data_IF_688639814829
#
_entry.id   IF_688639814829
#
_cell.length_a   1.000
_cell.length_b   1.000
_cell.length_c   1.000
_cell.angle_alpha   90.00
_cell.angle_beta   90.00
_cell.angle_gamma   90.00
#
_symmetry.space_group_name_H-M   'P 1'
#
loop_
_entity.id
_entity.type
_entity.pdbx_description
1 polymer ?
#
# COMPACT_ATOMS: atom_id res chain seq x y z
N UNK A 1 -10.76 -4.70 -14.27
CA UNK A 1 -10.75 -3.41 -12.88
C UNK A 1 -9.65 -3.45 -13.03
N UNK A 2 -9.29 -2.10 -12.60
CA UNK A 2 -7.78 -1.62 -12.42
C UNK A 2 -7.47 -1.12 -10.89
N UNK A 3 -6.42 -1.71 -10.67
CA UNK A 3 -6.51 -1.17 -9.24
C UNK A 3 -5.06 -1.25 -8.90
N UNK A 4 -4.54 -0.59 -7.16
CA UNK A 4 -3.27 -0.36 -6.92
C UNK A 4 -3.00 -1.75 -5.79
N UNK A 5 -2.18 -2.18 -5.32
CA UNK A 5 -1.84 -3.06 -4.45
C UNK A 5 -2.61 -2.43 -2.87
N UNK A 6 -3.15 -3.68 -2.30
CA UNK A 6 -3.69 -3.36 -1.05
C UNK A 6 -4.57 -4.59 -0.09
N UNK A 7 -3.68 -4.61 1.40
CA UNK A 7 -4.52 -5.76 1.93
C UNK A 7 -5.69 -5.64 3.07
N UNK A 8 -5.81 -6.25 3.92
CA UNK A 8 -6.76 -5.83 5.48
C UNK A 8 -5.78 -6.83 6.57
N UNK A 9 -5.22 -5.74 7.50
CA UNK A 9 -4.48 -6.20 8.60
C UNK A 9 -5.54 -6.82 9.30
N UNK A 10 -4.61 -7.88 9.66
CA UNK A 10 -5.46 -8.17 10.61
C UNK A 10 -5.02 -8.59 12.30
N UNK A 11 -5.57 -8.02 13.58
CA UNK A 11 -4.38 -7.63 15.13
C UNK A 11 -3.94 -9.07 15.38
N UNK A 12 -4.53 -10.53 14.91
CA UNK A 12 -4.12 -11.43 15.64
C UNK A 12 -2.60 -11.77 15.17
N UNK A 13 -2.14 -10.98 14.08
CA UNK A 13 -0.82 -11.45 13.41
C UNK A 13 0.13 -11.10 14.20
N UNK A 14 0.12 -9.75 15.15
CA UNK A 14 0.76 -9.50 16.62
C UNK A 14 0.44 -9.40 17.58
N UNK A 15 -0.66 -10.39 17.77
CA UNK A 15 -1.01 -10.98 19.31
C UNK A 15 -2.06 -10.32 19.57
N UNK A 16 -2.56 -9.28 19.44
CA UNK A 16 -3.71 -8.51 19.61
C UNK A 16 -5.41 -9.04 19.85
N UNK A 17 -5.31 -9.84 21.06
CA UNK A 17 -6.87 -10.11 21.13
C UNK A 17 -7.80 -9.41 21.74
N UNK A 18 -9.55 -9.25 21.74
CA UNK A 18 -10.47 -8.82 21.76
C UNK A 18 -9.96 -7.94 23.59
N UNK A 19 -9.45 -8.12 24.71
CA UNK A 19 -9.29 -7.57 25.81
C UNK A 19 -8.14 -7.35 26.69
N UNK A 20 -6.92 -6.67 25.76
CA UNK A 20 -5.79 -6.53 26.50
C UNK A 20 -5.48 -4.58 26.52
N UNK A 21 -6.95 -4.30 26.51
CA UNK A 21 -6.76 -2.65 26.86
C UNK A 21 -5.83 -2.45 28.13
N UNK A 22 -4.68 -2.17 28.28
CA UNK A 22 -3.97 -1.73 29.39
C UNK A 22 -3.83 -0.24 28.99
N UNK A 23 -3.62 0.69 29.66
CA UNK A 23 -4.12 1.65 29.47
C UNK A 23 -2.15 2.17 29.45
N UNK A 24 -1.56 1.68 29.91
CA UNK A 24 0.06 1.39 30.31
C UNK A 24 0.85 1.23 29.27
N UNK A 25 -0.11 -0.43 28.19
CA UNK A 25 0.71 -0.52 27.75
C UNK A 25 0.11 -0.28 26.20
N UNK A 26 -0.36 0.85 26.38
CA UNK A 26 -1.08 1.26 24.94
C UNK A 26 -0.28 2.17 23.97
N UNK A 27 0.79 2.88 24.20
CA UNK A 27 2.39 3.00 23.71
C UNK A 27 2.65 1.83 22.92
N UNK A 28 3.21 0.90 23.39
CA UNK A 28 3.82 0.12 22.91
C UNK A 28 3.07 -0.83 22.11
N UNK A 29 1.27 -0.72 22.24
CA UNK A 29 0.59 -1.62 21.29
C UNK A 29 0.55 -0.46 20.18
N UNK A 30 0.76 0.97 20.04
CA UNK A 30 0.59 1.75 19.09
C UNK A 30 2.18 1.67 18.09
N UNK A 31 3.06 1.20 19.14
CA UNK A 31 4.39 1.04 18.39
C UNK A 31 3.91 -0.42 17.34
N UNK A 32 3.92 -1.55 18.26
CA UNK A 32 4.00 -2.93 17.40
C UNK A 32 2.78 -2.77 15.87
N UNK A 33 1.28 -2.36 16.54
CA UNK A 33 0.85 -1.83 15.51
C UNK A 33 0.82 -1.36 14.29
N UNK A 34 2.01 0.17 14.64
CA UNK A 34 2.63 0.97 12.90
C UNK A 34 3.28 -0.09 12.42
N UNK A 35 4.21 -0.57 13.52
CA UNK A 35 5.19 -1.72 12.82
C UNK A 35 4.93 -2.39 11.66
N UNK A 36 3.78 -3.11 12.40
CA UNK A 36 3.24 -4.10 11.35
C UNK A 36 2.46 -3.78 10.51
N UNK A 37 1.99 -2.62 10.43
CA UNK A 37 1.18 -1.36 9.45
C UNK A 37 2.56 -1.55 8.32
N UNK A 38 3.65 -1.03 9.04
CA UNK A 38 4.78 -0.85 7.72
C UNK A 38 5.37 -2.12 7.30
N UNK A 39 5.10 -3.19 7.96
CA UNK A 39 5.57 -4.61 7.46
C UNK A 39 4.83 -4.89 6.27
N UNK A 40 3.80 -5.13 6.89
CA UNK A 40 2.52 -5.57 5.95
C UNK A 40 2.48 -5.45 4.64
N UNK A 41 2.63 -4.21 4.43
CA UNK A 41 2.76 -3.24 3.66
C UNK A 41 3.83 -3.79 2.54
N UNK A 42 5.32 -4.06 2.93
CA UNK A 42 6.11 -4.50 2.03
C UNK A 42 6.41 -6.02 1.70
N UNK A 43 5.48 -6.54 2.78
CA UNK A 43 4.87 -8.10 2.66
C UNK A 43 3.89 -8.54 1.38
N UNK A 44 3.17 -7.34 1.65
CA UNK A 44 1.72 -7.45 0.63
C UNK A 44 2.77 -7.26 -0.93
N UNK A 45 3.50 -6.11 -0.99
CA UNK A 45 4.13 -5.81 -2.40
C UNK A 45 5.10 -6.79 -2.65
N UNK A 46 5.60 -7.63 -2.23
CA UNK A 46 6.05 -8.66 -2.46
C UNK A 46 5.59 -9.71 -2.76
N UNK A 47 4.67 -10.47 -2.23
CA UNK A 47 3.70 -11.46 -2.22
C UNK A 47 2.90 -10.93 -3.58
N UNK A 48 2.65 -9.56 -3.80
CA UNK A 48 1.45 -9.53 -5.24
C UNK A 48 2.61 -9.69 -6.56
N UNK A 49 3.46 -8.92 -6.53
CA UNK A 49 4.37 -8.59 -7.50
C UNK A 49 5.76 -9.78 -7.59
N UNK A 50 6.07 -9.87 -6.29
CA UNK A 50 6.94 -10.88 -6.86
C UNK A 50 8.82 -10.36 -6.45
N UNK A 51 8.87 -9.05 -5.83
CA UNK A 51 10.07 -8.46 -6.18
C UNK A 51 10.42 -8.70 -4.80
N UNK A 52 12.26 -8.28 -4.73
CA UNK A 52 12.87 -8.99 -3.57
C UNK A 52 12.22 -7.34 -2.51
N UNK A 53 12.20 -7.51 -1.29
CA UNK A 53 11.93 -6.67 -0.42
C UNK A 53 13.25 -5.85 -0.11
N UNK A 54 14.28 -5.94 -0.56
CA UNK A 54 15.61 -5.62 -0.54
C UNK A 54 15.52 -4.46 -1.80
N UNK A 55 14.85 -4.45 -2.93
CA UNK A 55 14.64 -3.68 -3.59
C UNK A 55 13.54 -2.47 -3.54
N UNK A 56 13.13 -2.47 -2.10
CA UNK A 56 11.92 -1.80 -2.17
C UNK A 56 12.47 -0.64 -0.87
N UNK A 57 12.37 0.89 -0.92
CA UNK A 57 12.29 1.94 0.53
C UNK A 57 11.28 1.44 1.35
N UNK A 58 11.43 1.97 2.39
CA UNK A 58 11.15 2.27 3.57
C UNK A 58 9.43 2.84 3.28
N UNK A 59 8.41 2.44 3.61
CA UNK A 59 7.08 2.80 3.10
C UNK A 59 7.02 4.79 3.81
N UNK A 60 6.55 5.34 2.77
CA UNK A 60 5.95 6.52 3.32
C UNK A 60 4.67 6.41 3.56
N UNK A 61 4.12 6.85 4.98
CA UNK A 61 2.62 6.66 5.04
C UNK A 61 2.36 8.77 4.25
N UNK A 62 1.15 8.18 3.24
CA UNK A 62 1.03 9.31 2.49
C UNK A 62 -0.54 10.02 2.75
N UNK A 63 -1.24 9.09 3.45
CA UNK A 63 -2.53 10.04 4.62
C UNK A 63 -3.76 8.90 4.24
N UNK A 64 -4.76 8.78 4.56
CA UNK A 64 -5.78 8.09 4.41
C UNK A 64 -7.04 8.52 3.86
N UNK A 65 -7.74 8.16 3.32
CA UNK A 65 -8.53 8.43 2.29
C UNK A 65 -10.28 7.36 2.67
N UNK A 66 -11.36 7.76 2.76
CA UNK A 66 -12.50 7.19 2.96
C UNK A 66 -13.46 6.97 2.06
N UNK A 67 -13.79 6.10 1.37
CA UNK A 67 -14.51 5.23 0.52
C UNK A 67 -16.01 6.26 0.60
N UNK A 68 -16.92 7.01 -0.04
CA UNK A 68 -18.28 6.84 -0.35
C UNK A 68 -19.43 6.53 -0.14
N UNK A 69 -18.80 4.97 -0.78
CA UNK A 69 -20.06 3.93 -0.33
C UNK A 69 -20.33 3.59 1.33
N UNK A 70 -19.12 3.17 1.83
CA UNK A 70 -19.35 2.16 3.17
C UNK A 70 -18.63 2.69 3.96
N UNK A 71 -17.86 4.09 3.99
CA UNK A 71 -17.19 4.78 4.49
C UNK A 71 -16.14 4.53 5.44
N UNK A 72 -15.48 3.38 4.46
CA UNK A 72 -14.60 2.53 4.98
C UNK A 72 -13.34 3.21 4.96
N UNK A 73 -12.07 3.72 6.10
CA UNK A 73 -11.21 4.60 5.51
C UNK A 73 -10.07 3.31 5.14
N UNK A 74 -8.76 3.97 4.63
CA UNK A 74 -7.78 3.33 4.04
C UNK A 74 -6.50 4.17 3.64
N UNK A 75 -5.59 3.45 4.69
CA UNK A 75 -4.46 4.04 4.39
C UNK A 75 -3.31 4.06 3.41
N UNK A 76 -2.98 4.98 2.91
CA UNK A 76 -1.56 4.97 1.63
C UNK A 76 -0.65 4.96 2.10
N UNK A 77 0.12 3.90 1.43
CA UNK A 77 1.66 4.48 1.83
C UNK A 77 2.29 4.61 0.32
N UNK A 78 3.44 5.33 -0.01
CA UNK A 78 4.24 5.11 -0.64
C UNK A 78 5.61 4.55 -0.79
N UNK A 79 6.32 3.59 -1.59
CA UNK A 79 7.01 2.81 -1.75
C UNK A 79 7.88 3.24 -2.96
N UNK A 80 9.53 3.41 -2.76
CA UNK A 80 10.07 3.11 -4.35
C UNK A 80 10.48 2.16 -4.32
N UNK A 81 10.93 1.53 -5.80
CA UNK A 81 11.82 0.52 -5.84
C UNK A 81 12.79 1.07 -6.92
N UNK A 82 14.03 0.30 -6.39
CA UNK A 82 14.75 0.68 -7.21
C UNK A 82 15.44 -0.66 -8.53
N UNK A 83 14.20 -1.03 -8.77
CA UNK A 83 14.03 -1.37 -10.21
C UNK A 83 13.06 -1.14 -11.52
N UNK A 84 13.55 -1.20 -12.36
CA UNK A 84 12.91 -0.60 -13.49
C UNK A 84 11.59 -1.50 -13.83
N UNK A 85 10.65 -0.96 -14.79
CA UNK A 85 9.33 -1.62 -14.91
C UNK A 85 9.32 -3.05 -15.54
N UNK A 86 10.58 -3.07 -16.46
CA UNK A 86 10.78 -4.52 -16.99
C UNK A 86 11.28 -5.48 -16.02
N UNK A 87 11.89 -5.05 -15.16
CA UNK A 87 12.52 -5.96 -13.85
C UNK A 87 11.57 -6.29 -13.04
N UNK A 88 10.72 -5.52 -13.08
CA UNK A 88 9.30 -5.61 -11.75
C UNK A 88 8.57 -6.39 -12.79
N UNK A 89 8.31 -6.81 -14.20
CA UNK A 89 7.59 -7.75 -14.76
C UNK A 89 7.80 -8.68 -15.12
N UNK A 90 9.42 -9.23 -14.73
CA UNK A 90 9.79 -10.56 -14.77
C UNK A 90 9.72 -11.06 -13.51
N UNK A 91 9.76 -10.48 -12.86
CA UNK A 91 9.11 -11.20 -10.83
C UNK A 91 8.00 -11.66 -11.05
N UNK A 92 6.96 -10.79 -11.30
CA UNK A 92 5.50 -10.67 -11.01
C UNK A 92 5.00 -12.34 -11.72
N UNK A 93 5.95 -13.32 -12.40
CA UNK A 93 5.34 -14.48 -12.82
C UNK A 93 5.45 -15.51 -11.60
N UNK A 94 6.09 -14.54 -10.76
CA UNK A 94 6.52 -15.67 -9.66
C UNK A 94 6.25 -15.63 -8.31
N UNK A 95 5.12 -14.18 -8.58
CA UNK A 95 4.28 -13.84 -7.29
C UNK A 95 3.64 -14.44 -6.98
N UNK A 96 3.52 -14.87 -5.32
CA UNK A 96 3.34 -16.02 -4.44
C UNK A 96 1.62 -15.28 -4.47
N UNK A 97 0.96 -14.07 -4.67
CA UNK A 97 -0.54 -13.78 -5.19
C UNK A 97 -0.39 -13.48 -5.98
N UNK A 98 0.07 -13.86 -6.97
CA UNK A 98 -0.35 -13.55 -8.60
C UNK A 98 -1.41 -14.01 -9.13
N UNK A 99 -2.62 -15.00 -8.50
CA UNK A 99 -3.33 -15.26 -8.77
C UNK A 99 -4.82 -13.87 -8.32
N UNK A 100 -4.36 -13.58 -7.63
CA UNK A 100 -5.55 -12.60 -7.33
C UNK A 100 -5.56 -10.87 -8.02
N UNK A 101 -4.66 -11.02 -9.00
CA UNK A 101 -4.59 -10.02 -10.68
C UNK A 101 -4.22 -10.95 -11.79
N UNK A 102 -4.99 -10.43 -12.34
CA UNK A 102 -4.40 -11.12 -14.64
C UNK A 102 -3.77 -10.56 -14.95
N UNK A 103 -3.28 -9.55 -14.58
CA UNK A 103 -2.05 -8.48 -15.49
C UNK A 103 -1.51 -7.15 -14.39
N UNK A 104 0.11 -7.19 -14.34
CA UNK A 104 0.58 -6.00 -14.01
C UNK A 104 0.87 -4.98 -15.66
N UNK A 105 0.55 -3.42 -15.05
CA UNK A 105 0.90 -2.24 -15.77
C UNK A 105 1.80 -1.62 -15.06
N UNK A 106 2.76 -1.20 -15.48
CA UNK A 106 3.75 0.12 -15.08
C UNK A 106 3.06 1.04 -16.42
N UNK A 107 2.95 2.07 -15.72
CA UNK A 107 2.51 3.49 -16.58
C UNK A 107 3.05 4.65 -16.27
N UNK A 108 3.05 5.67 -16.73
CA UNK A 108 3.52 6.71 -16.86
C UNK A 108 2.56 7.38 -15.44
N UNK A 109 2.90 8.77 -14.48
CA UNK A 109 2.13 9.62 -13.97
C UNK A 109 0.83 9.80 -14.46
N UNK A 110 0.99 10.58 -15.32
CA UNK A 110 -0.31 11.05 -16.53
C UNK A 110 -1.01 9.80 -17.03
N UNK A 111 -0.80 8.67 -17.08
CA UNK A 111 -1.44 7.75 -18.02
C UNK A 111 -2.21 7.35 -16.38
N UNK A 112 -1.72 7.02 -14.82
CA UNK A 112 -2.53 7.21 -13.67
C UNK A 112 -3.73 8.05 -13.60
N UNK A 113 -3.15 9.14 -14.15
CA UNK A 113 -4.50 10.47 -13.68
C UNK A 113 -5.59 9.40 -14.43
N UNK A 114 -5.43 9.28 -16.11
CA UNK A 114 -6.39 8.66 -16.95
C UNK A 114 -7.52 7.69 -15.98
N UNK A 115 -6.81 6.63 -15.44
CA UNK A 115 -6.68 5.09 -15.40
C UNK A 115 -7.48 5.79 -13.55
N UNK A 116 -7.40 5.96 -13.52
CA UNK A 116 -8.55 6.98 -11.30
C UNK A 116 -9.66 7.02 -12.19
N UNK A 117 -9.88 7.28 -13.20
CA UNK A 117 -11.22 7.42 -13.11
C UNK A 117 -12.16 6.25 -13.01
N UNK A 118 -11.23 5.27 -13.51
CA UNK A 118 -12.16 3.27 -13.78
C UNK A 118 -11.23 2.94 -12.15
N UNK A 119 -10.82 3.19 -11.60
CA UNK A 119 -10.25 2.39 -10.27
C UNK A 119 -11.07 2.78 -9.03
N UNK A 120 -11.20 1.60 -8.29
CA UNK A 120 -12.32 1.59 -6.88
C UNK A 120 -12.01 2.80 -6.31
N UNK A 121 -13.68 3.29 -5.66
CA UNK A 121 -13.09 4.74 -4.95
C UNK A 121 -12.33 4.86 -3.97
N UNK A 122 -11.52 4.00 -2.97
CA UNK A 122 -10.22 3.97 -2.21
C UNK A 122 -9.00 4.64 -3.12
N UNK A 123 -8.67 3.98 -4.15
CA UNK A 123 -7.59 3.72 -5.23
C UNK A 123 -7.58 5.82 -5.68
N UNK A 124 -8.98 5.91 -5.99
CA UNK A 124 -8.59 7.57 -6.61
C UNK A 124 -8.51 8.82 -5.30
N UNK A 125 -8.56 7.89 -4.00
CA UNK A 125 -8.04 9.01 -2.68
C UNK A 125 -6.48 8.61 -2.96
N UNK A 126 -5.86 7.36 -2.72
CA UNK A 126 -4.71 7.39 -2.70
C UNK A 126 -3.45 8.07 -4.25
N UNK A 127 -4.26 8.01 -5.15
CA UNK A 127 -3.66 8.96 -6.47
C UNK A 127 -3.80 10.52 -5.92
N UNK A 128 -4.76 10.77 -5.54
CA UNK A 128 -5.01 12.48 -4.90
C UNK A 128 -4.19 12.61 -3.97
N UNK A 129 -3.61 11.20 -2.92
CA UNK A 129 -2.87 11.46 -1.67
C UNK A 129 -1.35 11.84 -2.18
N UNK A 130 -1.15 10.51 -3.26
CA UNK A 130 0.05 10.62 -4.33
C UNK A 130 0.63 12.00 -4.55
N UNK A 131 -0.30 12.72 -5.62
CA UNK A 131 -0.25 13.85 -6.35
C UNK A 131 0.28 15.04 -5.20
N UNK A 132 -0.45 15.14 -4.26
CA UNK A 132 0.04 16.20 -3.17
C UNK A 132 1.47 15.62 -2.41
N UNK A 133 1.55 14.65 -2.25
CA UNK A 133 3.00 14.23 -2.11
C UNK A 133 4.17 14.62 -3.08
N UNK A 134 3.95 14.14 -4.68
CA UNK A 134 4.67 14.66 -5.88
C UNK A 134 5.05 16.10 -5.30
N UNK A 135 3.64 16.71 -5.74
CA UNK A 135 3.53 18.20 -5.81
C UNK A 135 4.55 18.70 -4.56
N UNK A 136 4.26 18.78 -3.09
CA UNK A 136 4.97 19.17 -2.15
C UNK A 136 6.70 18.64 -2.11
N UNK A 137 6.73 17.80 -2.59
CA UNK A 137 8.52 18.01 -2.91
C UNK A 137 9.10 18.35 -3.82
N UNK A 138 8.50 18.87 -5.35
CA UNK A 138 8.51 20.37 -5.83
C UNK A 138 8.77 21.64 -5.14
N UNK A 139 8.34 21.88 -4.04
CA UNK A 139 8.51 23.09 -3.36
C UNK A 139 9.82 23.08 -2.51
N UNK A 140 10.21 21.65 -2.03
CA UNK A 140 11.85 21.92 -0.95
C UNK A 140 12.86 21.61 -2.24
#
# INVERSE_FOLDING_TARGET
>A
MVDSMGLFHEPQEIGITSDQYVKELAESINIKVSQEMLDSIVREVVEEIGVPASSLSIPTFSGISRRNLNLRPTAFFFIKCSLDSKEVQQFYSSAQDGYESTQLYAVPMVEVENMASRMPSCHRGGFALYKLMVDNRKIT
#
